data_IF_811375274540
#
_entry.id   IF_811375274540
#
_cell.length_a   1.000
_cell.length_b   1.000
_cell.length_c   1.000
_cell.angle_alpha   90.00
_cell.angle_beta   90.00
_cell.angle_gamma   90.00
#
_symmetry.space_group_name_H-M   'P 1'
#
loop_
_entity.id
_entity.type
_entity.pdbx_description
1 polymer ?
#
# COMPACT_ATOMS: atom_id res chain seq x y z
N UNK A 1 -14.83 43.07 71.82
CA UNK A 1 -13.83 41.53 71.91
C UNK A 1 -14.84 40.88 70.21
N UNK A 2 -14.39 40.35 69.77
CA UNK A 2 -14.09 39.51 68.85
C UNK A 2 -14.80 40.04 67.21
N UNK A 3 -14.76 39.91 66.03
CA UNK A 3 -13.63 39.10 65.45
C UNK A 3 -13.63 39.79 63.89
N UNK A 4 -12.47 40.21 63.29
CA UNK A 4 -12.93 40.23 61.89
C UNK A 4 -11.87 38.94 60.99
N UNK A 5 -13.03 38.57 60.32
CA UNK A 5 -12.70 37.52 59.95
C UNK A 5 -12.17 37.62 58.47
N UNK A 6 -10.87 37.69 57.93
CA UNK A 6 -10.71 38.10 56.59
C UNK A 6 -10.97 36.47 55.57
N UNK A 7 -11.34 36.53 54.60
CA UNK A 7 -11.58 35.25 53.54
C UNK A 7 -10.74 35.57 52.35
N UNK A 8 -9.24 34.99 52.69
CA UNK A 8 -8.84 34.82 51.42
C UNK A 8 -9.18 34.07 50.40
N UNK A 9 -9.52 34.10 49.20
CA UNK A 9 -9.52 33.44 47.86
C UNK A 9 -8.39 32.96 47.17
N UNK A 10 -8.57 32.04 47.01
CA UNK A 10 -7.23 31.46 46.52
C UNK A 10 -7.49 30.32 45.05
N UNK A 11 -7.26 31.79 44.09
CA UNK A 11 -7.80 30.70 42.49
C UNK A 11 -7.12 29.75 42.04
N UNK A 12 -7.13 28.37 41.97
CA UNK A 12 -6.62 27.53 41.69
C UNK A 12 -6.64 27.93 39.83
N UNK A 13 -5.36 28.02 39.21
CA UNK A 13 -5.44 28.03 37.89
C UNK A 13 -4.81 26.21 37.52
N UNK A 14 -6.08 26.31 37.13
CA UNK A 14 -5.80 24.99 36.52
C UNK A 14 -5.33 24.78 35.08
N UNK A 15 -3.69 24.44 35.30
CA UNK A 15 -3.36 24.28 33.76
C UNK A 15 -4.11 22.95 32.99
N UNK A 16 -4.94 22.84 31.95
CA UNK A 16 -5.36 21.95 31.27
C UNK A 16 -3.70 21.97 29.97
N UNK A 17 -3.14 20.46 30.25
CA UNK A 17 -2.51 20.24 29.06
C UNK A 17 -2.96 19.34 28.25
N UNK A 18 -3.68 19.92 26.78
CA UNK A 18 -3.72 19.32 25.56
C UNK A 18 -2.83 18.30 25.39
N UNK A 19 -3.03 16.88 25.65
CA UNK A 19 -2.80 15.84 25.11
C UNK A 19 -3.02 15.50 23.56
N UNK A 20 -1.68 16.04 22.72
CA UNK A 20 -2.50 15.63 21.47
C UNK A 20 -2.97 14.31 21.13
N UNK A 21 -4.47 14.27 20.73
CA UNK A 21 -5.03 13.08 20.38
C UNK A 21 -3.70 11.88 18.74
N UNK A 22 -2.98 11.37 19.76
CA UNK A 22 -2.45 10.50 18.44
C UNK A 22 -4.11 10.12 17.76
N UNK A 23 -3.88 10.55 16.55
CA UNK A 23 -4.87 9.73 15.58
C UNK A 23 -5.17 8.10 16.13
N UNK A 24 -5.92 7.56 16.28
CA UNK A 24 -6.10 6.18 16.60
C UNK A 24 -5.58 5.09 15.03
N UNK A 25 -4.60 4.90 15.09
CA UNK A 25 -4.52 3.58 13.64
C UNK A 25 -5.46 2.49 13.31
N UNK A 26 -5.36 3.22 12.20
CA UNK A 26 -6.45 2.40 11.29
C UNK A 26 -6.55 1.05 11.77
N UNK A 27 -7.74 0.55 11.98
CA UNK A 27 -7.62 -1.00 12.12
C UNK A 27 -8.05 -1.71 11.02
N UNK A 28 -7.71 -2.54 10.93
CA UNK A 28 -8.46 -3.77 9.69
C UNK A 28 -9.73 -3.15 9.23
N UNK A 29 -9.60 -3.56 8.33
CA UNK A 29 -11.06 -3.10 7.30
C UNK A 29 -11.66 -3.65 7.33
N UNK A 30 -11.30 -5.08 7.24
CA UNK A 30 -12.49 -6.81 7.72
C UNK A 30 -11.49 -7.37 8.59
N UNK A 31 -12.54 -8.46 8.72
CA UNK A 31 -11.83 -9.74 9.88
C UNK A 31 -10.92 -10.33 8.71
N UNK A 32 -10.12 -11.16 9.83
CA UNK A 32 -9.44 -12.02 8.82
C UNK A 32 -9.73 -13.51 8.45
N UNK A 33 -9.06 -13.95 7.46
CA UNK A 33 -9.36 -15.00 7.34
C UNK A 33 -9.57 -16.11 8.04
N UNK A 34 -10.01 -17.52 7.76
CA UNK A 34 -10.00 -18.59 8.64
C UNK A 34 -8.84 -19.02 9.00
N UNK A 35 -8.52 -19.59 9.96
CA UNK A 35 -7.00 -19.36 10.56
C UNK A 35 -5.83 -18.67 10.69
N UNK A 36 -6.31 -17.34 10.57
CA UNK A 36 -5.33 -16.15 10.17
C UNK A 36 -5.69 -14.90 11.29
N UNK A 37 -5.18 -14.63 12.26
CA UNK A 37 -5.06 -13.58 12.89
C UNK A 37 -4.77 -12.26 12.10
N UNK A 38 -5.05 -10.94 12.54
CA UNK A 38 -4.37 -9.64 12.09
C UNK A 38 -3.23 -9.20 12.84
N UNK A 39 -1.95 -9.44 12.26
CA UNK A 39 -0.88 -8.80 12.64
C UNK A 39 -0.18 -7.56 12.04
N UNK A 40 0.02 -6.25 13.21
CA UNK A 40 0.82 -5.04 12.73
C UNK A 40 1.90 -5.12 12.08
N UNK A 41 2.58 -4.77 11.16
CA UNK A 41 3.60 -4.94 10.75
C UNK A 41 4.43 -3.38 10.61
N UNK A 42 5.14 -2.94 10.76
CA UNK A 42 6.40 -1.26 10.81
C UNK A 42 7.62 -1.59 10.82
N UNK A 43 8.42 -0.82 9.55
CA UNK A 43 9.70 -0.47 9.50
C UNK A 43 9.45 0.45 9.19
N UNK A 44 10.77 1.81 10.08
CA UNK A 44 11.04 2.65 9.51
C UNK A 44 11.94 3.30 8.68
N UNK A 45 12.94 1.98 8.33
CA UNK A 45 13.97 1.74 7.63
C UNK A 45 13.18 1.94 6.33
N UNK A 46 12.36 0.76 6.10
CA UNK A 46 11.48 0.68 4.68
C UNK A 46 10.67 1.85 4.46
N UNK A 47 10.05 2.46 5.69
CA UNK A 47 9.03 3.36 5.96
C UNK A 47 7.93 2.79 5.34
N UNK A 48 7.12 2.17 6.02
CA UNK A 48 5.88 1.55 5.92
C UNK A 48 5.40 0.37 6.98
N UNK A 49 4.19 0.88 6.98
CA UNK A 49 3.41 0.52 8.07
C UNK A 49 2.58 -0.55 7.30
N UNK A 50 1.88 -1.60 7.85
CA UNK A 50 0.53 -2.38 7.13
C UNK A 50 0.26 -3.53 8.33
N UNK A 51 -1.39 -4.02 8.12
CA UNK A 51 -2.12 -4.68 8.83
C UNK A 51 -1.81 -6.16 7.86
N UNK A 52 -1.35 -7.29 8.32
CA UNK A 52 -0.94 -8.10 8.00
C UNK A 52 -1.63 -9.73 8.30
N UNK A 53 -1.92 -10.62 7.58
CA UNK A 53 -2.55 -11.75 8.46
C UNK A 53 -1.36 -12.60 8.73
N UNK A 54 -1.05 -13.25 9.43
CA UNK A 54 -0.57 -14.29 10.19
C UNK A 54 -1.34 -15.84 9.99
N UNK A 55 -1.00 -16.56 9.29
CA UNK A 55 -1.87 -17.31 9.04
C UNK A 55 -1.37 -19.35 9.19
N UNK A 56 -2.02 -19.87 9.73
CA UNK A 56 -1.45 -21.40 9.93
C UNK A 56 -2.27 -21.94 9.43
N UNK A 57 -2.23 -23.07 8.30
CA UNK A 57 -3.31 -23.97 7.44
C UNK A 57 -2.50 -25.48 7.85
N UNK A 58 -1.54 -25.53 9.26
CA UNK A 58 -1.18 -26.78 9.25
C UNK A 58 -0.19 -27.03 8.19
N UNK A 59 -0.35 -27.41 6.99
CA UNK A 59 1.08 -28.02 6.39
C UNK A 59 1.66 -27.05 5.93
N UNK A 60 1.38 -25.80 5.72
CA UNK A 60 1.82 -24.53 5.16
C UNK A 60 1.71 -23.16 5.94
N UNK A 61 2.69 -22.37 6.81
CA UNK A 61 2.13 -21.11 7.25
C UNK A 61 2.44 -20.15 6.29
N UNK A 62 1.95 -19.12 6.61
CA UNK A 62 2.34 -17.76 6.08
C UNK A 62 2.61 -16.56 6.76
N UNK A 63 3.80 -16.20 6.58
CA UNK A 63 3.97 -15.38 7.41
C UNK A 63 4.82 -13.98 6.30
N UNK A 64 4.64 -12.37 7.00
CA UNK A 64 5.38 -11.14 6.10
C UNK A 64 5.97 -10.86 6.86
N UNK A 65 7.34 -10.80 6.26
CA UNK A 65 8.14 -9.96 6.61
C UNK A 65 8.80 -8.71 5.60
N UNK A 66 9.83 -7.58 6.05
CA UNK A 66 10.47 -6.74 5.83
C UNK A 66 11.72 -6.84 5.09
N UNK A 67 11.29 -6.90 3.53
CA UNK A 67 12.80 -7.72 2.75
C UNK A 67 13.06 -6.78 1.80
N UNK A 68 14.15 -6.11 1.89
CA UNK A 68 14.76 -5.15 1.18
C UNK A 68 14.30 -3.77 1.07
N UNK A 69 13.18 -2.96 0.38
CA UNK A 69 12.30 -2.12 0.56
C UNK A 69 10.74 -2.35 0.04
N UNK A 70 10.34 -4.12 0.65
CA UNK A 70 9.27 -4.54 0.22
C UNK A 70 8.23 -4.93 1.66
N UNK A 71 7.21 -5.24 1.62
CA UNK A 71 6.44 -6.05 2.22
C UNK A 71 6.62 -7.36 1.77
N UNK A 72 6.77 -8.68 2.24
CA UNK A 72 7.16 -9.63 1.12
C UNK A 72 6.22 -10.70 2.53
N UNK A 73 5.88 -11.71 1.47
CA UNK A 73 4.94 -13.20 1.76
C UNK A 73 6.19 -14.17 1.83
N UNK A 74 6.27 -14.57 2.54
CA UNK A 74 7.39 -15.72 2.98
C UNK A 74 6.32 -17.13 3.56
N UNK A 75 6.67 -18.54 2.64
CA UNK A 75 5.95 -19.64 2.95
C UNK A 75 6.81 -20.34 4.02
N UNK A 76 6.23 -20.96 5.24
CA UNK A 76 7.63 -21.96 5.88
C UNK A 76 8.18 -23.25 5.28
N UNK A 77 7.48 -24.03 3.95
CA UNK A 77 8.13 -24.83 3.18
C UNK A 77 9.18 -24.35 1.94
N UNK A 78 9.66 -23.03 2.15
CA UNK A 78 11.14 -22.56 1.59
C UNK A 78 10.31 -21.74 0.54
N UNK A 79 11.44 -21.42 -0.65
CA UNK A 79 10.83 -20.52 -1.48
C UNK A 79 11.95 -18.89 -1.10
N UNK A 80 11.93 -18.03 -2.25
CA UNK A 80 12.29 -16.48 -1.63
C UNK A 80 11.39 -16.04 -0.68
N UNK A 81 11.43 -14.62 -0.35
CA UNK A 81 10.48 -14.29 0.05
C UNK A 81 9.71 -13.01 -0.99
N UNK A 82 8.71 -13.29 -1.56
CA UNK A 82 8.08 -12.28 -2.50
C UNK A 82 7.16 -11.29 -2.47
N UNK A 83 7.62 -10.53 -2.91
CA UNK A 83 7.42 -8.70 -2.58
C UNK A 83 6.24 -8.33 -2.79
N UNK A 84 5.50 -8.03 -2.01
CA UNK A 84 4.07 -7.63 -2.25
C UNK A 84 3.40 -6.65 -1.93
N UNK A 85 4.25 -5.57 -1.59
CA UNK A 85 4.39 -4.09 -1.20
C UNK A 85 5.84 -3.49 -1.28
N UNK A 86 5.84 -2.91 -2.31
CA UNK A 86 7.10 -2.16 -2.76
C UNK A 86 6.96 -1.11 -2.59
N UNK A 87 8.40 -0.02 -2.25
CA UNK A 87 8.11 1.02 -1.75
C UNK A 87 9.37 1.82 -2.51
N UNK A 88 8.75 2.44 -3.48
CA UNK A 88 9.96 3.34 -4.08
C UNK A 88 9.86 4.76 -3.86
N UNK A 89 11.01 5.30 -4.30
CA UNK A 89 11.07 7.07 -4.10
C UNK A 89 10.96 7.49 -5.10
N UNK A 90 10.20 8.74 -5.20
CA UNK A 90 10.11 9.80 -5.88
C UNK A 90 11.44 10.77 -5.80
N UNK A 91 11.78 10.79 -6.99
CA UNK A 91 13.49 11.63 -7.14
C UNK A 91 12.68 13.32 -6.47
N UNK A 92 14.58 13.81 -5.99
CA UNK A 92 14.06 15.27 -6.05
C UNK A 92 13.47 16.12 -7.19
N UNK A 93 12.79 16.62 -7.38
CA UNK A 93 11.86 17.30 -8.38
C UNK A 93 11.81 16.91 -9.27
N UNK A 94 10.86 15.41 -9.01
CA UNK A 94 10.28 14.63 -10.16
C UNK A 94 8.59 14.82 -9.25
N UNK A 95 7.62 14.95 -10.17
CA UNK A 95 6.38 14.60 -9.97
C UNK A 95 6.12 12.79 -9.68
N UNK A 96 4.87 12.52 -8.90
CA UNK A 96 4.70 11.41 -8.76
C UNK A 96 4.28 10.67 -10.55
N UNK A 97 3.28 11.35 -10.95
CA UNK A 97 3.56 10.69 -12.10
C UNK A 97 4.61 10.23 -13.03
N UNK A 98 5.67 11.24 -13.26
CA UNK A 98 7.16 11.15 -13.90
C UNK A 98 7.88 10.17 -13.24
N UNK A 99 7.71 9.44 -11.56
CA UNK A 99 8.48 8.81 -10.93
C UNK A 99 7.81 7.35 -11.33
N UNK A 100 6.66 7.24 -11.99
CA UNK A 100 5.81 6.24 -12.07
C UNK A 100 5.80 5.91 -13.50
N UNK A 101 6.51 6.52 -14.37
CA UNK A 101 6.55 6.40 -15.56
C UNK A 101 8.00 6.24 -15.55
N UNK A 102 8.91 6.85 -14.54
CA UNK A 102 10.19 6.21 -15.12
C UNK A 102 10.33 4.32 -14.33
N UNK A 103 9.89 4.09 -13.48
CA UNK A 103 10.12 3.23 -13.08
C UNK A 103 9.09 2.14 -13.62
N UNK A 104 8.45 2.22 -14.47
CA UNK A 104 7.59 1.28 -15.62
C UNK A 104 8.46 1.36 -16.80
N UNK A 105 8.86 2.31 -17.05
CA UNK A 105 10.29 1.85 -18.60
C UNK A 105 11.43 1.45 -17.74
N UNK A 106 11.79 1.85 -16.46
CA UNK A 106 13.05 0.73 -15.35
C UNK A 106 12.73 -0.44 -15.49
N UNK A 107 11.25 -1.15 -15.77
CA UNK A 107 11.20 -2.18 -15.02
C UNK A 107 10.29 -3.23 -15.45
N UNK A 108 10.12 -2.90 -17.56
CA UNK A 108 9.27 -3.28 -18.37
C UNK A 108 10.05 -3.37 -19.26
N UNK A 109 9.80 -4.19 -20.25
CA UNK A 109 10.36 -4.71 -21.73
C UNK A 109 10.54 -3.51 -22.46
N UNK A 110 11.04 -3.01 -23.61
CA UNK A 110 11.29 -1.35 -23.89
C UNK A 110 10.28 -1.44 -25.25
N UNK A 111 9.88 -2.68 -25.84
CA UNK A 111 8.98 -2.69 -27.29
C UNK A 111 7.33 -2.86 -26.69
N UNK A 112 7.11 -3.47 -25.31
CA UNK A 112 5.95 -3.73 -24.22
C UNK A 112 5.76 -2.37 -23.78
N UNK A 113 6.63 -1.60 -22.86
CA UNK A 113 6.14 -0.08 -22.34
C UNK A 113 5.96 1.16 -23.50
N UNK A 114 6.48 1.11 -24.76
CA UNK A 114 6.19 1.55 -25.83
C UNK A 114 5.12 2.13 -26.24
N UNK A 115 3.99 0.95 -25.92
CA UNK A 115 2.66 0.22 -26.04
C UNK A 115 1.71 0.71 -25.08
N UNK A 116 2.23 1.38 -23.83
CA UNK A 116 1.43 1.36 -22.52
C UNK A 116 1.29 2.60 -22.36
N UNK A 117 0.19 2.93 -21.77
CA UNK A 117 0.10 4.55 -20.92
C UNK A 117 -0.38 4.52 -19.58
N UNK A 118 0.24 5.52 -18.55
CA UNK A 118 -0.22 5.47 -17.49
C UNK A 118 -1.74 6.30 -17.34
N UNK A 119 -2.62 5.18 -16.71
CA UNK A 119 -3.88 5.03 -16.33
C UNK A 119 -4.33 5.35 -14.92
N UNK A 120 -5.77 5.68 -14.52
CA UNK A 120 -6.25 5.74 -13.30
C UNK A 120 -6.70 4.55 -12.77
N UNK A 121 -6.13 4.11 -11.51
CA UNK A 121 -6.73 2.70 -11.22
C UNK A 121 -7.67 2.69 -10.18
N UNK A 122 -9.16 2.42 -10.66
CA UNK A 122 -10.58 2.85 -10.05
C UNK A 122 -11.09 1.63 -8.97
N UNK A 123 -10.83 0.43 -9.33
CA UNK A 123 -11.38 -0.41 -8.48
C UNK A 123 -11.27 -0.77 -7.30
N UNK A 124 -12.27 -1.04 -6.43
CA UNK A 124 -11.93 -1.30 -5.34
C UNK A 124 -12.39 0.26 -3.86
N UNK A 125 -12.18 0.36 -2.93
CA UNK A 125 -12.12 1.43 -2.77
C UNK A 125 -10.90 2.51 -2.38
N UNK A 126 -10.67 3.22 -2.64
CA UNK A 126 -9.67 4.13 -2.68
C UNK A 126 -9.30 5.40 -1.89
N UNK A 127 -9.00 5.27 -0.79
CA UNK A 127 -8.86 6.00 0.62
C UNK A 127 -8.55 7.45 0.24
N UNK A 128 -9.24 8.46 0.93
CA UNK A 128 -8.61 9.86 1.05
C UNK A 128 -7.70 10.51 1.07
N UNK A 129 -7.15 10.93 -0.38
CA UNK A 129 -5.65 11.30 -0.09
C UNK A 129 -5.28 10.96 -0.97
N UNK A 130 -5.05 9.12 -1.46
CA UNK A 130 -4.78 8.53 -2.19
C UNK A 130 -5.34 8.38 -3.45
N UNK A 131 -3.72 8.25 -4.21
CA UNK A 131 -4.52 7.87 -6.13
C UNK A 131 -3.56 6.86 -6.67
N UNK A 132 -4.27 6.24 -7.02
CA UNK A 132 -3.99 4.63 -7.31
C UNK A 132 -3.99 4.81 -9.21
N UNK A 133 -3.01 3.64 -9.86
CA UNK A 133 -2.16 4.10 -11.38
C UNK A 133 -2.29 2.39 -11.12
N UNK A 134 -1.90 2.65 -12.80
CA UNK A 134 -1.63 1.36 -13.50
C UNK A 134 -1.18 1.65 -14.98
N UNK A 135 -0.59 0.81 -15.25
CA UNK A 135 0.21 1.13 -17.16
C UNK A 135 -1.64 0.00 -17.71
N UNK A 136 -1.59 1.08 -18.91
CA UNK A 136 -2.65 0.10 -20.06
C UNK A 136 -2.72 -0.08 -21.21
N UNK A 137 -3.01 -0.72 -22.06
CA UNK A 137 -2.58 -0.88 -23.19
C UNK A 137 -2.74 0.58 -24.42
N UNK A 138 -2.16 0.89 -25.00
CA UNK A 138 -2.54 2.01 -25.55
C UNK A 138 -3.74 2.00 -26.26
N UNK A 139 -4.65 2.81 -27.25
CA UNK A 139 -5.76 2.45 -27.70
C UNK A 139 -5.95 1.51 -29.67
N UNK A 140 -4.33 1.65 -29.77
CA UNK A 140 -3.60 0.56 -30.60
C UNK A 140 -3.82 -0.44 -30.51
N UNK A 141 -2.81 -0.85 -29.71
CA UNK A 141 -2.19 -1.95 -29.02
C UNK A 141 -3.93 -3.16 -28.23
N UNK A 142 -4.84 -2.33 -27.47
CA UNK A 142 -5.94 -2.20 -27.03
C UNK A 142 -7.07 -3.53 -27.86
N UNK A 143 -6.72 -2.54 -29.33
CA UNK A 143 -7.91 -3.20 -30.63
C UNK A 143 -6.85 -4.39 -31.35
N UNK A 144 -5.69 -4.60 -30.88
CA UNK A 144 -5.02 -5.64 -31.38
C UNK A 144 -5.01 -6.72 -30.33
N UNK A 145 -4.81 -6.73 -29.34
CA UNK A 145 -5.21 -7.27 -28.11
C UNK A 145 -6.56 -8.15 -27.67
N UNK A 146 -7.86 -6.93 -27.84
CA UNK A 146 -9.44 -7.59 -28.15
C UNK A 146 -9.49 -8.78 -29.44
N UNK A 147 -8.75 -8.38 -30.71
CA UNK A 147 -8.84 -9.00 -31.98
C UNK A 147 -8.04 -10.45 -31.49
N UNK A 148 -7.43 -10.65 -30.91
CA UNK A 148 -6.73 -12.14 -30.67
C UNK A 148 -7.05 -12.56 -29.45
N UNK A 149 -8.05 -11.90 -28.28
CA UNK A 149 -8.99 -12.69 -27.20
C UNK A 149 -9.30 -14.03 -27.36
N UNK A 150 -9.26 -14.89 -26.98
CA UNK A 150 -10.25 -16.29 -26.99
C UNK A 150 -10.67 -16.02 -25.31
N UNK A 151 -11.86 -17.20 -25.81
CA UNK A 151 -12.60 -16.79 -24.28
C UNK A 151 -12.24 -17.91 -23.63
N UNK A 152 -11.27 -18.59 -23.63
CA UNK A 152 -11.17 -19.65 -23.30
C UNK A 152 -10.16 -19.86 -22.57
N UNK A 153 -8.84 -18.98 -22.44
CA UNK A 153 -7.62 -18.10 -21.80
C UNK A 153 -7.77 -17.18 -21.21
N UNK A 154 -6.86 -17.18 -20.11
CA UNK A 154 -6.41 -16.28 -19.32
C UNK A 154 -5.29 -15.06 -19.83
N UNK A 155 -5.90 -14.01 -20.46
CA UNK A 155 -4.73 -13.33 -21.71
C UNK A 155 -3.41 -12.95 -20.42
N UNK A 156 -2.32 -13.08 -21.44
CA UNK A 156 -1.14 -12.70 -20.73
C UNK A 156 -1.21 -11.20 -20.13
N UNK A 157 -0.60 -10.71 -19.34
CA UNK A 157 -0.49 -8.85 -18.73
C UNK A 157 0.08 -8.26 -20.20
N UNK A 158 -0.61 -7.28 -20.82
CA UNK A 158 -0.77 -6.34 -21.63
C UNK A 158 0.41 -5.16 -21.59
N UNK A 159 0.72 -4.86 -20.39
CA UNK A 159 2.17 -4.18 -19.83
C UNK A 159 2.49 -4.54 -19.35
N UNK A 160 3.00 -6.17 -19.23
CA UNK A 160 3.88 -7.02 -18.41
C UNK A 160 3.56 -6.59 -16.79
N UNK A 161 4.33 -7.35 -16.18
CA UNK A 161 4.24 -7.75 -14.65
C UNK A 161 4.38 -6.12 -13.81
N UNK A 162 4.05 -5.17 -14.22
CA UNK A 162 3.98 -3.62 -13.74
C UNK A 162 2.80 -2.73 -14.37
N UNK A 163 1.73 -3.15 -15.11
CA UNK A 163 0.88 -2.75 -15.60
C UNK A 163 -0.25 -3.51 -15.34
N UNK A 164 -1.74 -3.52 -15.93
CA UNK A 164 -3.13 -3.93 -15.68
C UNK A 164 -2.77 -5.38 -15.54
N UNK A 165 -2.99 -6.37 -14.19
CA UNK A 165 -3.49 -7.40 -14.70
C UNK A 165 -4.42 -8.21 -14.83
N UNK A 166 -4.81 -9.45 -15.77
CA UNK A 166 -6.06 -9.41 -16.26
C UNK A 166 -6.53 -10.54 -15.11
N UNK A 167 -5.59 -11.56 -14.17
CA UNK A 167 -6.20 -12.06 -13.76
C UNK A 167 -5.82 -11.44 -11.89
N UNK A 168 -5.74 -10.44 -11.36
CA UNK A 168 -5.38 -10.21 -9.91
C UNK A 168 -5.42 -8.49 -10.11
N UNK A 169 -5.25 -8.26 -8.29
CA UNK A 169 -5.54 -6.66 -8.32
C UNK A 169 -3.99 -6.29 -8.43
N UNK A 170 -3.54 -5.85 -9.06
CA UNK A 170 -2.22 -4.81 -8.95
C UNK A 170 -2.36 -3.47 -9.30
N UNK A 171 -1.34 -2.25 -8.94
CA UNK A 171 -1.33 -0.99 -9.12
C UNK A 171 -0.12 -0.13 -8.47
N UNK A 172 -0.24 1.01 -8.46
CA UNK A 172 0.42 1.78 -8.19
C UNK A 172 -0.59 2.63 -7.09
N UNK A 173 0.24 2.88 -5.82
CA UNK A 173 -0.46 4.11 -4.84
C UNK A 173 0.63 5.14 -4.82
N UNK A 174 -0.04 6.46 -4.78
CA UNK A 174 0.91 7.59 -4.48
C UNK A 174 -0.11 7.97 -3.25
N UNK A 175 0.20 8.36 -2.16
CA UNK A 175 -0.31 8.88 -0.95
C UNK A 175 0.34 10.13 -0.65
N UNK A 176 -0.75 10.97 -0.73
CA UNK A 176 -0.80 11.95 -0.06
C UNK A 176 0.00 12.54 1.21
N UNK A 177 1.13 13.40 0.83
CA UNK A 177 2.45 13.76 1.99
C UNK A 177 3.22 13.75 1.47
N UNK A 178 3.98 14.12 2.91
CA UNK A 178 5.60 14.35 2.65
C UNK A 178 6.84 13.32 2.23
N UNK A 179 6.08 12.06 2.25
CA UNK A 179 7.26 10.74 2.36
C UNK A 179 7.81 10.47 1.11
N UNK A 180 7.54 11.41 -0.16
CA UNK A 180 8.65 11.07 -1.26
C UNK A 180 8.36 10.02 -1.92
N UNK A 181 7.27 8.86 -1.65
CA UNK A 181 7.12 7.60 -2.31
C UNK A 181 6.05 7.28 -2.54
N UNK A 182 6.08 6.23 -3.69
CA UNK A 182 5.01 5.48 -3.74
C UNK A 182 4.98 4.33 -3.67
N UNK A 183 4.17 3.23 -4.01
CA UNK A 183 3.74 1.73 -3.65
C UNK A 183 4.00 1.11 -4.70
N UNK A 184 3.94 0.12 -4.93
CA UNK A 184 3.21 -0.73 -5.90
C UNK A 184 2.89 -1.76 -5.26
N UNK A 185 1.33 -2.53 -5.06
CA UNK A 185 1.13 -3.34 -4.58
C UNK A 185 0.37 -4.39 -5.28
N UNK A 186 0.51 -5.86 -4.86
CA UNK A 186 0.05 -6.94 -5.77
C UNK A 186 -0.42 -7.52 -4.32
N UNK A 187 -1.86 -7.56 -4.76
CA UNK A 187 -2.75 -7.93 -3.64
C UNK A 187 -2.91 -9.79 -4.34
N UNK A 188 -3.20 -9.74 -5.64
CA UNK A 188 -3.16 -11.22 -6.00
C UNK A 188 -4.57 -11.34 -6.78
N UNK A 189 -5.00 -12.75 -6.72
CA UNK A 189 -6.28 -13.17 -7.07
C UNK A 189 -7.49 -13.30 -6.01
N UNK A 190 -6.93 -14.20 -4.78
CA UNK A 190 -7.30 -14.47 -3.92
C UNK A 190 -8.04 -12.96 -2.66
N UNK A 191 -8.54 -13.94 -2.01
CA UNK A 191 -8.48 -13.23 -0.77
C UNK A 191 -7.28 -12.34 -0.06
N UNK A 192 -7.29 -11.38 0.09
CA UNK A 192 -6.12 -10.56 0.96
C UNK A 192 -5.55 -11.16 2.17
N UNK A 193 -4.53 -11.35 1.58
CA UNK A 193 -3.27 -11.79 3.30
C UNK A 193 -2.64 -10.41 3.78
N UNK A 194 -2.82 -9.38 3.53
CA UNK A 194 -2.53 -8.08 4.26
C UNK A 194 -3.50 -7.34 3.92
N UNK A 195 -3.75 -6.29 4.78
CA UNK A 195 -4.87 -5.06 4.56
C UNK A 195 -4.96 -3.53 3.31
N UNK A 196 -4.64 -3.84 2.49
CA UNK A 196 -3.98 -2.91 1.28
C UNK A 196 -4.83 -1.30 1.64
N UNK A 197 -5.90 -1.17 2.40
CA UNK A 197 -6.84 -0.32 2.86
C UNK A 197 -6.00 0.50 3.97
N UNK A 198 -5.19 -0.03 5.05
CA UNK A 198 -4.17 -0.06 5.77
C UNK A 198 -3.03 0.67 5.63
N UNK A 199 -2.44 0.80 4.38
CA UNK A 199 -0.88 0.89 4.46
C UNK A 199 -0.56 2.17 4.65
N UNK A 200 0.27 2.24 4.88
CA UNK A 200 1.03 3.81 5.75
C UNK A 200 2.22 3.72 5.23
N UNK A 201 2.56 4.87 3.98
CA UNK A 201 4.21 5.34 3.83
C UNK A 201 4.25 6.37 5.64
N UNK A 202 5.43 5.84 5.78
CA UNK A 202 5.98 6.52 7.04
C UNK A 202 7.28 7.25 6.70
N UNK A 203 7.64 8.48 7.46
CA UNK A 203 8.94 8.62 7.73
C UNK A 203 10.17 7.79 7.63
N UNK A 204 11.35 8.05 6.78
CA UNK A 204 12.43 7.29 6.90
C UNK A 204 12.95 7.75 7.66
N UNK A 205 13.92 6.91 8.62
CA UNK A 205 14.93 8.07 9.86
C UNK A 205 15.57 6.51 10.73
#
# INVERSE_FOLDING_TARGET
MNSVRSTIWASALLASATIPAMADEPAPSRPPIDKCAWEKLSDKTVGLAAWTQRCDFGFRQIHFEFAGKALAIKYSDGGAADPLVEVFDIKPDETAEAALQRLFLEKTDKAVSARCVLASYTEGTVLAGVKRYTFSPDAAYAKELKALASSDEIPEPPCGDWGEMPDGMQYFEVPAGEGYSLLFVRIGQDEPLFDEQTLRVLPRG
#
